data_IF_070911858107
#
_entry.id   IF_070911858107
#
_cell.length_a   1.000
_cell.length_b   1.000
_cell.length_c   1.000
_cell.angle_alpha   90.00
_cell.angle_beta   90.00
_cell.angle_gamma   90.00
#
_symmetry.space_group_name_H-M   'P 1'
#
loop_
_entity.id
_entity.type
_entity.pdbx_description
1 polymer ?
#
# COMPACT_ATOMS: atom_id res chain seq x y z
N UNK A 1 3.96 6.70 -0.71
CA UNK A 1 4.20 7.24 -0.46
C UNK A 1 5.60 7.96 -0.71
N UNK A 2 5.60 9.46 -0.49
CA UNK A 2 7.25 9.89 -0.73
C UNK A 2 8.03 9.95 0.23
N UNK A 3 9.23 8.81 0.49
CA UNK A 3 9.81 9.27 1.98
C UNK A 3 11.33 9.09 1.67
N UNK A 4 11.26 10.14 0.52
CA UNK A 4 12.85 10.40 -0.42
C UNK A 4 13.32 11.96 -0.19
N UNK A 5 12.05 12.54 -1.13
CA UNK A 5 12.86 14.20 -1.45
C UNK A 5 12.09 14.71 -0.09
N UNK A 6 12.78 15.63 0.40
CA UNK A 6 13.14 17.03 1.37
C UNK A 6 11.91 17.50 1.07
N UNK A 7 11.86 18.00 -0.75
CA UNK A 7 10.66 19.26 -1.20
C UNK A 7 9.78 18.01 -2.06
N UNK A 8 9.00 17.56 -1.74
CA UNK A 8 7.79 16.50 -2.43
C UNK A 8 6.97 17.42 -3.21
N UNK A 9 6.45 16.97 -4.72
CA UNK A 9 6.46 17.85 -5.70
C UNK A 9 5.11 17.90 -5.56
N UNK A 10 4.01 17.31 -5.23
CA UNK A 10 2.86 17.38 -5.06
C UNK A 10 2.31 17.54 -3.72
N UNK A 11 2.90 18.29 -2.83
CA UNK A 11 2.66 18.79 -1.16
C UNK A 11 2.84 20.01 -1.31
N UNK A 12 2.03 20.91 -0.42
CA UNK A 12 2.46 22.17 -0.12
C UNK A 12 1.18 22.01 1.18
N UNK A 13 1.90 23.65 1.62
CA UNK A 13 1.85 24.10 2.64
C UNK A 13 -0.10 24.62 2.45
N UNK A 14 -0.92 24.35 3.72
CA UNK A 14 -2.32 24.95 3.31
C UNK A 14 -2.22 26.86 2.84
N UNK A 15 -2.97 27.16 1.64
CA UNK A 15 -2.89 28.10 1.00
C UNK A 15 -2.01 28.29 0.14
N UNK A 16 -0.74 27.40 -0.56
CA UNK A 16 0.36 27.16 -0.79
C UNK A 16 1.58 27.28 -0.63
N UNK A 17 2.74 27.26 -1.39
CA UNK A 17 4.01 27.73 -0.45
C UNK A 17 4.67 26.25 -0.38
N UNK A 18 6.11 26.47 -0.08
CA UNK A 18 7.12 24.78 0.02
C UNK A 18 6.54 24.85 1.82
N UNK A 19 6.64 22.98 1.79
CA UNK A 19 6.90 22.38 3.22
C UNK A 19 7.89 21.47 3.36
N UNK A 20 8.91 21.21 4.34
CA UNK A 20 9.19 19.67 3.87
C UNK A 20 8.64 18.70 3.97
N UNK A 21 8.63 17.76 3.14
CA UNK A 21 8.07 16.80 2.85
C UNK A 21 7.21 15.83 4.14
N UNK A 22 6.24 16.17 4.68
CA UNK A 22 5.85 15.56 6.14
C UNK A 22 5.22 13.79 5.87
N UNK A 23 5.62 13.30 4.61
CA UNK A 23 5.57 11.73 4.53
C UNK A 23 6.99 11.03 4.68
N UNK A 24 7.79 11.74 5.10
CA UNK A 24 9.45 11.39 5.32
C UNK A 24 8.76 11.38 6.78
N UNK A 25 8.10 11.81 7.57
CA UNK A 25 8.00 11.12 9.30
C UNK A 25 7.10 10.29 9.73
N UNK A 26 7.61 9.45 9.93
CA UNK A 26 6.72 8.10 10.19
C UNK A 26 5.24 8.47 11.02
N UNK A 27 5.73 9.29 12.22
CA UNK A 27 4.28 9.64 12.46
C UNK A 27 3.28 10.40 12.06
N UNK A 28 3.61 11.13 10.75
CA UNK A 28 2.48 11.52 9.84
C UNK A 28 2.19 9.83 8.87
N UNK A 29 2.71 9.12 8.77
CA UNK A 29 2.54 7.99 7.96
C UNK A 29 1.38 7.03 8.96
N UNK A 30 2.21 7.52 10.36
CA UNK A 30 0.95 6.48 11.02
C UNK A 30 -0.41 7.05 11.41
N UNK A 31 -0.68 8.56 11.22
CA UNK A 31 -1.51 9.29 11.21
C UNK A 31 -2.48 9.17 10.38
N UNK A 32 -1.70 9.09 9.12
CA UNK A 32 -2.71 8.77 7.89
C UNK A 32 -3.54 7.36 8.08
N UNK A 33 -2.47 6.29 9.09
CA UNK A 33 -3.07 5.15 8.51
C UNK A 33 -4.25 5.03 9.53
N UNK A 34 -4.01 5.90 10.81
CA UNK A 34 -5.14 5.94 11.62
C UNK A 34 -6.77 6.75 11.53
N UNK A 35 -6.44 7.70 10.75
CA UNK A 35 -7.36 8.56 9.75
C UNK A 35 -8.51 7.50 9.08
N UNK A 36 -7.70 6.74 8.69
CA UNK A 36 -8.45 5.60 7.08
C UNK A 36 -9.45 4.72 8.02
N UNK A 37 -10.72 5.08 7.41
CA UNK A 37 -11.91 3.84 8.27
C UNK A 37 -11.98 2.58 7.56
N UNK A 38 -11.14 1.57 7.80
CA UNK A 38 -11.18 0.55 7.18
C UNK A 38 -12.49 -0.21 6.97
N UNK A 39 -13.08 -0.19 7.79
CA UNK A 39 -14.35 -0.39 8.09
C UNK A 39 -15.81 0.22 6.87
N UNK A 40 -15.48 1.46 7.02
CA UNK A 40 -16.17 1.97 5.93
C UNK A 40 -16.04 2.11 4.20
N UNK A 41 -14.35 2.07 4.40
CA UNK A 41 -13.85 1.66 3.16
C UNK A 41 -14.34 0.10 2.66
N UNK A 42 -14.11 -1.32 3.20
CA UNK A 42 -15.18 -2.04 2.92
C UNK A 42 -16.41 -1.73 2.65
N UNK A 43 -17.25 -1.68 3.64
CA UNK A 43 -18.63 -1.50 3.31
C UNK A 43 -19.28 -0.11 2.23
N UNK A 44 -18.77 0.81 2.64
CA UNK A 44 -19.40 2.02 1.35
C UNK A 44 -18.33 2.16 0.07
N UNK A 45 -17.53 1.62 -0.07
CA UNK A 45 -16.49 1.62 -1.22
C UNK A 45 -16.43 0.20 -2.06
N UNK A 46 -16.67 -0.60 -1.18
CA UNK A 46 -16.09 -1.81 -1.77
C UNK A 46 -17.35 -2.97 -1.94
N UNK A 47 -18.05 -2.36 -1.50
CA UNK A 47 -19.68 -2.83 -1.38
C UNK A 47 -19.80 -4.67 -0.62
N UNK A 48 -18.73 -4.75 0.51
CA UNK A 48 -18.36 -5.43 1.25
C UNK A 48 -17.57 -6.44 0.53
N UNK A 49 -16.98 -6.60 -0.97
CA UNK A 49 -16.25 -7.27 -2.01
C UNK A 49 -15.04 -6.83 -1.53
N UNK A 50 -14.79 -7.12 -0.25
CA UNK A 50 -13.12 -6.97 0.66
C UNK A 50 -13.15 -7.02 2.02
N UNK A 51 -11.81 -7.35 2.26
CA UNK A 51 -11.70 -7.61 3.79
C UNK A 51 -10.66 -6.61 4.25
N UNK A 52 -10.57 -6.17 5.48
CA UNK A 52 -9.38 -5.04 6.04
C UNK A 52 -8.50 -5.18 5.93
N UNK A 53 -7.24 -4.95 5.44
CA UNK A 53 -5.87 -5.67 5.42
C UNK A 53 -5.03 -4.32 6.86
N UNK A 54 -4.04 -5.48 7.89
CA UNK A 54 -3.25 -4.97 8.52
C UNK A 54 -1.65 -5.02 8.00
N UNK A 55 -1.58 -5.80 6.65
CA UNK A 55 -0.37 -6.56 6.15
C UNK A 55 -0.17 -6.55 4.89
N UNK A 56 0.60 -6.65 4.14
CA UNK A 56 1.04 -6.80 2.87
C UNK A 56 0.04 -7.92 1.99
N UNK A 57 -0.22 -9.08 2.64
CA UNK A 57 -0.85 -10.41 2.03
C UNK A 57 -2.37 -10.91 3.16
N UNK A 58 -2.98 -11.33 2.74
CA UNK A 58 -4.09 -11.72 3.86
C UNK A 58 -3.51 -13.15 4.46
N UNK A 59 -3.67 -13.68 5.41
CA UNK A 59 -3.93 -15.22 5.62
C UNK A 59 -4.04 -16.19 4.99
N UNK A 60 -3.10 -16.91 5.29
CA UNK A 60 -3.37 -18.27 3.87
C UNK A 60 -1.71 -18.20 3.11
N UNK A 61 -1.27 -16.78 3.03
CA UNK A 61 0.09 -16.89 2.32
C UNK A 61 0.58 -17.05 3.60
N UNK A 62 2.29 -17.34 2.57
CA UNK A 62 3.39 -18.07 3.19
C UNK A 62 4.27 -16.78 3.65
N UNK A 63 4.86 -16.69 5.43
CA UNK A 63 5.42 -15.19 5.71
C UNK A 63 4.53 -14.74 5.93
N UNK A 64 3.36 -14.57 6.24
CA UNK A 64 2.53 -13.27 7.04
C UNK A 64 2.54 -13.26 8.30
N UNK A 65 2.47 -12.14 8.55
CA UNK A 65 2.80 -12.25 10.37
C UNK A 65 1.06 -12.60 10.81
N UNK A 66 1.20 -13.37 12.16
CA UNK A 66 0.50 -13.78 12.93
C UNK A 66 -0.45 -12.72 14.15
N UNK A 67 0.81 -11.62 13.96
CA UNK A 67 0.76 -10.33 15.35
C UNK A 67 0.42 -9.42 14.48
N UNK A 68 0.73 -9.07 13.72
CA UNK A 68 -0.39 -7.69 13.03
C UNK A 68 -2.11 -7.85 12.46
N UNK A 69 -2.58 -6.75 13.02
CA UNK A 69 -3.83 -6.13 12.50
C UNK A 69 -4.18 -4.96 11.70
N UNK A 70 -5.58 -4.58 11.08
CA UNK A 70 -5.32 -3.38 10.63
C UNK A 70 -5.47 -2.36 11.81
N UNK A 71 -4.95 -1.42 11.80
CA UNK A 71 -4.63 -0.01 12.30
C UNK A 71 -6.33 0.19 12.74
N UNK A 72 -6.71 0.46 14.30
CA UNK A 72 -7.94 0.72 14.16
C UNK A 72 -8.54 2.61 13.78
N UNK A 73 -9.28 2.93 13.56
CA UNK A 73 -9.73 4.25 12.81
C UNK A 73 -9.83 4.86 14.27
N UNK A 74 -8.68 5.77 14.22
CA UNK A 74 -8.74 6.58 15.48
C UNK A 74 -7.99 8.21 14.99
N UNK A 75 -9.44 9.04 14.64
CA UNK A 75 -8.60 10.42 13.69
C UNK A 75 -8.19 11.57 15.59
N UNK A 76 -8.47 10.67 16.22
CA UNK A 76 -8.12 12.29 17.33
C UNK A 76 -6.71 12.02 17.86
N UNK A 77 -6.15 10.34 17.90
CA UNK A 77 -5.09 10.05 18.01
C UNK A 77 -3.93 10.89 16.31
N UNK A 78 -4.74 10.48 15.92
CA UNK A 78 -3.97 10.94 14.02
C UNK A 78 -3.87 12.28 14.22
N UNK A 79 -4.89 12.89 14.89
CA UNK A 79 -4.66 14.44 14.67
C UNK A 79 -3.45 15.12 15.83
N UNK A 80 -3.03 14.48 16.76
CA UNK A 80 -2.23 14.75 17.85
C UNK A 80 -1.19 14.13 17.19
N UNK A 81 -0.68 13.15 16.97
CA UNK A 81 0.37 12.60 15.50
C UNK A 81 1.17 13.84 14.67
N UNK A 82 0.06 14.47 13.98
CA UNK A 82 0.36 15.69 12.95
C UNK A 82 0.93 16.65 13.75
N UNK A 83 0.36 17.27 14.91
CA UNK A 83 0.77 18.68 15.88
C UNK A 83 1.63 17.68 16.47
N UNK A 84 2.33 16.80 16.97
CA UNK A 84 3.74 16.25 17.25
C UNK A 84 4.59 16.69 15.92
N UNK A 85 4.58 16.49 14.76
CA UNK A 85 5.43 15.89 13.95
C UNK A 85 5.34 17.52 13.28
N UNK A 86 4.73 18.79 13.65
CA UNK A 86 4.56 19.65 13.45
C UNK A 86 4.15 20.48 12.17
N UNK A 87 3.27 19.61 11.69
CA UNK A 87 1.95 19.39 10.84
C UNK A 87 0.79 19.36 11.42
N UNK A 88 0.42 20.26 12.84
CA UNK A 88 -0.82 20.42 13.10
C UNK A 88 -1.89 21.31 12.47
N UNK A 89 -1.32 22.48 11.42
CA UNK A 89 -2.28 23.28 10.59
C UNK A 89 -2.75 22.24 9.60
N UNK A 90 -2.12 21.27 9.46
CA UNK A 90 -2.25 20.13 7.97
C UNK A 90 -1.45 20.93 6.80
N UNK A 91 -1.49 20.19 5.39
CA UNK A 91 -0.83 20.14 4.62
C UNK A 91 -1.87 19.82 3.37
N UNK A 92 -1.63 20.47 2.06
CA UNK A 92 -2.25 20.35 0.59
C UNK A 92 -1.17 18.77 -0.01
N UNK A 93 -1.98 17.73 -0.61
CA UNK A 93 -1.34 16.99 -0.89
C UNK A 93 -2.22 16.54 -2.64
N UNK A 94 -1.90 15.35 -3.27
CA UNK A 94 -2.44 14.91 -4.56
C UNK A 94 -2.17 13.71 -3.92
N UNK A 95 -3.65 12.98 -4.23
CA UNK A 95 -3.68 11.79 -4.24
C UNK A 95 -3.68 10.91 -5.65
N UNK A 96 -2.65 10.70 -6.37
CA UNK A 96 -2.87 9.70 -7.37
C UNK A 96 -3.04 8.60 -7.42
N UNK A 97 -3.92 8.54 -8.20
CA UNK A 97 -4.51 7.03 -8.50
C UNK A 97 -5.03 6.32 -10.16
N UNK A 98 -4.96 4.79 -10.62
CA UNK A 98 -5.15 4.87 -11.94
C UNK A 98 -7.42 4.50 -11.83
N UNK A 99 -7.70 4.24 -12.84
CA UNK A 99 -9.14 4.22 -12.83
C UNK A 99 -9.62 3.47 -13.89
N UNK A 100 -8.71 2.77 -14.03
CA UNK A 100 -8.87 1.42 -14.86
C UNK A 100 -8.16 -0.27 -14.19
N UNK A 101 -7.75 -0.59 -12.99
CA UNK A 101 -6.46 -1.14 -12.85
C UNK A 101 -7.46 -1.98 -11.75
N UNK A 102 -8.06 -1.39 -11.08
CA UNK A 102 -8.50 -1.97 -9.59
C UNK A 102 -9.89 -1.79 -9.56
N UNK A 103 -11.05 -2.67 -8.58
CA UNK A 103 -12.42 -2.35 -8.32
C UNK A 103 -12.73 -1.33 -7.61
N UNK A 104 -13.05 -0.40 -8.27
CA UNK A 104 -13.60 0.79 -7.75
C UNK A 104 -11.99 2.22 -7.23
N UNK A 105 -11.33 1.93 -7.87
CA UNK A 105 -9.86 2.79 -7.95
C UNK A 105 -10.01 3.99 -7.52
N UNK A 106 -10.61 4.77 -8.67
CA UNK A 106 -11.08 5.84 -8.42
C UNK A 106 -11.68 6.42 -6.90
N UNK A 107 -12.86 5.59 -6.86
CA UNK A 107 -14.13 5.98 -5.49
C UNK A 107 -13.03 5.33 -4.60
N UNK A 108 -11.94 4.80 -4.17
CA UNK A 108 -10.89 4.61 -2.99
C UNK A 108 -9.77 5.78 -3.00
N UNK A 109 -9.22 6.25 -4.05
CA UNK A 109 -8.78 7.70 -3.97
C UNK A 109 -9.36 8.93 -2.94
N UNK A 110 -10.71 8.74 -3.73
CA UNK A 110 -12.04 10.03 -3.51
C UNK A 110 -11.91 9.55 -2.10
N UNK A 111 -12.60 8.49 -1.48
CA UNK A 111 -12.73 8.04 0.06
C UNK A 111 -11.97 8.99 1.12
N UNK A 112 -10.28 8.14 0.59
CA UNK A 112 -9.17 8.45 1.27
C UNK A 112 -9.10 9.84 1.19
N UNK A 113 -9.21 11.00 0.13
CA UNK A 113 -9.31 12.49 0.61
C UNK A 113 -10.47 12.72 1.82
N UNK A 114 -11.26 12.02 1.15
CA UNK A 114 -11.92 12.73 2.65
C UNK A 114 -11.94 12.05 3.87
N UNK A 115 -11.27 10.59 4.11
CA UNK A 115 -10.73 10.87 5.10
C UNK A 115 -9.85 10.99 5.77
N UNK A 116 -9.10 11.85 5.06
CA UNK A 116 -7.57 12.41 5.78
C UNK A 116 -8.13 14.10 5.63
N UNK A 117 -9.07 14.10 5.40
CA UNK A 117 -9.95 15.78 5.70
C UNK A 117 -10.01 16.06 6.66
N UNK A 118 -10.07 15.11 7.85
CA UNK A 118 -10.57 15.09 8.90
C UNK A 118 -9.33 15.04 9.93
N UNK A 119 -8.07 15.04 9.33
CA UNK A 119 -6.97 14.93 10.30
C UNK A 119 -6.05 16.61 9.74
N UNK A 120 -6.45 16.93 8.47
CA UNK A 120 -5.93 18.22 8.51
C UNK A 120 -5.45 18.32 6.90
N UNK A 121 -5.61 17.21 6.42
CA UNK A 121 -4.84 17.03 5.08
C UNK A 121 -5.66 17.29 3.94
N UNK A 122 -5.61 18.09 3.08
CA UNK A 122 -6.44 18.56 2.26
C UNK A 122 -5.78 17.88 0.92
N UNK A 123 -6.78 16.74 0.38
CA UNK A 123 -5.94 15.84 -0.55
C UNK A 123 -7.10 16.33 -1.71
N UNK A 124 -6.31 16.70 -2.87
CA UNK A 124 -6.61 16.33 -4.72
C UNK A 124 -6.76 14.97 -4.65
N UNK A 125 -7.39 14.56 -5.30
CA UNK A 125 -7.21 12.96 -6.38
C UNK A 125 -7.05 13.38 -7.75
N UNK A 126 -6.68 12.56 -8.43
CA UNK A 126 -5.91 12.94 -10.04
C UNK A 126 -6.26 11.20 -10.15
N UNK A 127 -6.77 10.88 -10.59
CA UNK A 127 -6.69 9.63 -11.45
C UNK A 127 -6.64 9.84 -13.01
N UNK A 128 -6.46 8.47 -13.42
CA UNK A 128 -5.64 8.29 -14.75
C UNK A 128 -5.58 6.86 -14.95
N UNK A 129 -5.59 6.57 -17.23
CA UNK A 129 -5.57 4.90 -17.20
C UNK A 129 -4.18 4.59 -16.86
N UNK A 130 -4.16 3.10 -16.19
CA UNK A 130 -3.32 2.64 -15.55
C UNK A 130 -1.72 2.57 -16.08
N UNK A 131 -1.81 2.60 -17.85
CA UNK A 131 -0.68 2.72 -18.51
C UNK A 131 -0.29 4.02 -18.47
N UNK A 132 -0.39 5.64 -18.74
CA UNK A 132 -0.37 6.42 -18.39
C UNK A 132 0.24 6.38 -16.73
N UNK A 133 -0.39 5.93 -15.42
CA UNK A 133 -0.32 6.14 -13.93
C UNK A 133 1.26 5.17 -13.64
N UNK A 134 1.22 4.35 -14.29
CA UNK A 134 2.51 3.48 -14.19
C UNK A 134 3.51 3.93 -14.60
N UNK A 135 3.10 4.89 -15.57
CA UNK A 135 4.15 5.24 -16.51
C UNK A 135 4.82 6.36 -15.65
N UNK A 136 3.58 7.36 -14.89
CA UNK A 136 4.42 8.54 -14.55
C UNK A 136 4.67 8.02 -13.06
N UNK A 137 3.95 7.47 -12.27
CA UNK A 137 4.58 6.50 -10.95
C UNK A 137 6.10 6.46 -11.04
N UNK A 138 6.88 5.45 -11.96
CA UNK A 138 7.68 4.93 -12.20
C UNK A 138 9.45 5.99 -12.56
N UNK A 139 8.89 6.87 -13.51
CA UNK A 139 9.71 7.74 -14.45
C UNK A 139 9.18 8.92 -14.77
N UNK A 140 8.11 9.66 -14.27
CA UNK A 140 7.25 10.55 -14.69
C UNK A 140 8.14 12.03 -14.04
N UNK A 141 8.78 11.61 -12.90
CA UNK A 141 9.79 12.63 -12.53
C UNK A 141 10.99 13.33 -13.34
N UNK A 142 11.47 14.28 -12.97
CA UNK A 142 13.23 14.46 -13.06
C UNK A 142 13.95 13.53 -13.02
N UNK A 143 15.12 13.37 -14.19
CA UNK A 143 16.26 12.78 -13.75
C UNK A 143 15.57 10.97 -14.38
N UNK A 144 13.68 10.33 -14.91
CA UNK A 144 13.13 9.31 -15.07
C UNK A 144 13.03 8.89 -13.77
N UNK A 145 12.62 9.98 -12.47
CA UNK A 145 12.42 9.21 -11.13
C UNK A 145 11.33 9.21 -10.87
N UNK A 146 10.34 8.14 -10.08
CA UNK A 146 8.95 8.33 -9.59
C UNK A 146 8.41 9.64 -9.52
N UNK A 147 7.14 10.31 -10.16
CA UNK A 147 6.73 11.10 -10.06
C UNK A 147 5.75 11.44 -8.67
N UNK A 148 5.27 10.74 -8.11
CA UNK A 148 4.31 10.83 -7.18
C UNK A 148 4.69 11.40 -5.88
N UNK A 149 3.39 11.92 -5.04
CA UNK A 149 4.13 12.07 -3.57
C UNK A 149 3.53 10.86 -3.24
N UNK A 150 1.95 10.38 -3.29
CA UNK A 150 1.24 10.02 -2.72
C UNK A 150 0.33 8.84 -3.38
N UNK A 151 0.22 7.70 -3.23
CA UNK A 151 0.12 7.07 -4.96
C UNK A 151 -1.05 5.54 -3.67
N UNK A 152 -2.06 5.58 -4.85
CA UNK A 152 -2.72 4.13 -4.78
C UNK A 152 -2.26 2.93 -5.43
N UNK A 153 -2.04 1.90 -4.73
CA UNK A 153 -1.58 0.69 -5.52
C UNK A 153 -1.78 -0.66 -5.03
N UNK A 154 -2.31 -1.43 -5.89
CA UNK A 154 -2.49 -2.41 -5.37
C UNK A 154 -1.52 -3.78 -5.77
N UNK A 155 -1.46 -5.08 -4.81
CA UNK A 155 -0.19 -6.19 -5.11
C UNK A 155 -0.86 -7.21 -4.97
N UNK A 156 -0.45 -8.29 -5.37
CA UNK A 156 -1.36 -9.62 -5.81
C UNK A 156 0.67 -10.42 -5.60
N UNK A 157 0.69 -11.34 -4.96
CA UNK A 157 1.74 -12.42 -4.78
C UNK A 157 1.43 -13.71 -5.42
N UNK A 158 1.60 -13.47 -6.73
CA UNK A 158 1.54 -15.28 -7.00
C UNK A 158 2.42 -15.79 -6.68
N UNK A 159 3.51 -15.74 -6.63
CA UNK A 159 4.20 -16.88 -5.59
C UNK A 159 3.63 -17.45 -4.32
N UNK A 160 2.43 -16.94 -4.09
CA UNK A 160 1.89 -17.48 -2.15
C UNK A 160 2.98 -17.05 -1.01
N UNK A 161 3.83 -16.00 -1.78
CA UNK A 161 4.52 -15.50 -0.49
C UNK A 161 4.49 -14.39 -0.37
N UNK A 162 5.33 -13.97 1.08
CA UNK A 162 5.21 -12.58 1.82
C UNK A 162 6.79 -12.33 0.91
N UNK A 163 7.45 -12.83 0.55
CA UNK A 163 8.94 -11.87 -0.42
C UNK A 163 8.28 -11.49 -1.27
N UNK A 164 7.79 -11.62 -2.19
CA UNK A 164 7.39 -10.80 -3.54
C UNK A 164 7.19 -9.38 -3.04
N UNK A 165 5.92 -8.81 -2.14
CA UNK A 165 5.70 -7.56 -1.98
C UNK A 165 6.67 -6.89 -1.27
N UNK A 166 7.60 -7.45 -0.11
CA UNK A 166 8.47 -7.33 0.49
C UNK A 166 9.86 -6.76 -0.39
N UNK A 167 9.98 -7.61 -1.33
CA UNK A 167 11.55 -7.34 -2.33
C UNK A 167 11.20 -6.32 -3.00
N UNK A 168 9.85 -6.22 -3.64
CA UNK A 168 9.37 -5.23 -4.51
C UNK A 168 9.03 -3.96 -4.08
N UNK A 169 8.48 -3.36 -2.94
CA UNK A 169 7.72 -2.45 -2.22
C UNK A 169 8.30 -1.96 -1.49
N UNK A 170 8.92 -2.25 -0.98
CA UNK A 170 9.64 -2.29 1.12
C UNK A 170 11.11 -1.99 0.92
N UNK A 171 11.72 -3.48 0.02
CA UNK A 171 13.27 -3.12 0.57
C UNK A 171 13.87 -1.81 -0.45
N UNK A 172 15.35 -1.40 -0.27
CA UNK A 172 15.58 -0.42 -0.38
C UNK A 172 16.03 -0.31 -2.47
N UNK A 173 15.65 0.63 -3.09
CA UNK A 173 15.63 0.76 -4.29
C UNK A 173 17.61 0.21 -4.89
N UNK A 174 17.61 -0.69 -5.07
CA UNK A 174 18.90 -1.07 -5.60
C UNK A 174 18.82 -1.92 -7.07
N UNK A 175 19.09 -1.24 -8.26
CA UNK A 175 18.64 -1.72 -9.41
C UNK A 175 20.25 -2.81 -9.55
N UNK A 176 21.15 -3.05 -9.12
CA UNK A 176 22.31 -3.53 -9.23
C UNK A 176 21.69 -5.09 -8.99
N UNK A 177 21.14 -5.23 -7.67
CA UNK A 177 20.80 -6.41 -7.42
C UNK A 177 19.32 -6.52 -7.50
N UNK A 178 18.36 -5.68 -8.24
CA UNK A 178 17.39 -6.14 -8.70
C UNK A 178 16.32 -5.93 -7.09
N UNK A 179 16.54 -4.98 -6.60
CA UNK A 179 15.42 -5.06 -5.24
C UNK A 179 14.70 -3.68 -5.37
N UNK A 180 13.80 -3.54 -4.32
CA UNK A 180 13.22 -2.57 -4.67
C UNK A 180 12.28 -1.60 -6.03
N UNK A 181 12.10 -2.43 -7.00
CA UNK A 181 12.01 -2.29 -8.22
C UNK A 181 10.34 -1.25 -8.26
N UNK A 182 9.65 -1.98 -7.18
CA UNK A 182 8.51 -1.13 -7.48
C UNK A 182 8.07 0.18 -5.89
N UNK A 183 9.14 0.03 -5.42
CA UNK A 183 9.30 0.63 -4.51
C UNK A 183 9.24 2.47 -4.83
N UNK A 184 7.98 2.77 -5.42
CA UNK A 184 8.54 4.04 -5.70
C UNK A 184 7.99 5.25 -4.54
N UNK A 185 7.99 4.98 -3.87
CA UNK A 185 8.24 6.06 -2.16
C UNK A 185 9.63 6.30 -1.97
N UNK A 186 10.05 4.84 -2.55
CA UNK A 186 11.93 4.89 -1.72
C UNK A 186 12.02 4.97 -0.45
N UNK A 187 10.99 4.01 0.26
CA UNK A 187 11.02 3.38 1.65
C UNK A 187 12.46 3.17 1.75
N UNK A 188 13.50 3.17 2.48
CA UNK A 188 14.67 2.70 3.03
C UNK A 188 14.53 2.52 4.55
N UNK A 189 15.28 0.94 4.86
CA UNK A 189 15.50 0.80 5.79
C UNK A 189 16.79 -0.61 6.14
N UNK A 190 17.71 -0.40 5.89
CA UNK A 190 18.83 -1.23 5.99
C UNK A 190 18.63 -2.50 7.06
N UNK A 191 17.99 -2.12 8.31
CA UNK A 191 17.67 -3.27 9.22
C UNK A 191 16.41 -4.18 8.50
N UNK A 192 15.05 -3.82 7.64
CA UNK A 192 14.75 -4.43 6.89
C UNK A 192 15.46 -5.12 5.63
N UNK A 193 16.47 -4.56 4.72
CA UNK A 193 16.88 -5.06 3.72
C UNK A 193 17.80 -6.15 4.04
N UNK A 194 18.44 -6.38 4.82
CA UNK A 194 19.12 -7.55 5.51
C UNK A 194 18.15 -8.54 5.52
N UNK A 195 17.33 -8.52 6.62
CA UNK A 195 16.19 -9.53 7.12
C UNK A 195 15.56 -10.27 5.71
N UNK A 196 15.07 -9.26 4.80
CA UNK A 196 14.38 -9.54 3.09
C UNK A 196 15.42 -10.39 2.59
N UNK A 197 16.67 -10.04 2.63
CA UNK A 197 17.97 -10.73 2.27
C UNK A 197 18.29 -12.08 2.42
N UNK A 198 17.91 -12.29 3.92
CA UNK A 198 18.18 -13.43 4.77
C UNK A 198 17.21 -14.29 5.13
N UNK A 199 16.15 -13.69 4.61
CA UNK A 199 14.82 -15.04 4.02
C UNK A 199 14.87 -15.29 2.82
N UNK A 200 15.39 -14.24 1.62
CA UNK A 200 15.40 -14.81 0.36
C UNK A 200 16.51 -16.14 0.28
N UNK A 201 17.74 -16.10 1.50
CA UNK A 201 18.48 -16.89 1.62
C UNK A 201 18.56 -18.35 1.45
N UNK A 202 17.22 -18.08 3.18
CA UNK A 202 16.65 -19.21 3.93
C UNK A 202 16.24 -20.48 3.18
N UNK A 203 16.76 -21.66 3.09
CA UNK A 203 15.45 -22.93 2.52
C UNK A 203 14.81 -23.85 3.61
N UNK A 204 15.18 -23.64 4.58
CA UNK A 204 13.76 -23.82 5.33
C UNK A 204 12.75 -23.01 5.69
N UNK A 205 11.54 -23.90 5.56
CA UNK A 205 10.29 -22.70 4.89
C UNK A 205 9.91 -21.89 6.56
N UNK A 206 10.34 -22.58 7.55
CA UNK A 206 9.76 -22.18 9.16
C UNK A 206 10.76 -20.80 9.63
N UNK A 207 11.59 -21.06 9.16
CA UNK A 207 12.40 -20.25 9.42
C UNK A 207 12.15 -18.84 8.31
N UNK A 208 12.07 -19.20 7.43
CA UNK A 208 11.97 -18.36 6.20
C UNK A 208 10.69 -17.49 6.36
N UNK A 209 9.56 -18.27 6.33
CA UNK A 209 8.37 -17.60 7.32
C UNK A 209 8.33 -16.61 8.11
N UNK A 210 9.52 -16.86 9.36
CA UNK A 210 9.86 -16.42 10.35
C UNK A 210 10.11 -14.81 10.11
N UNK A 211 11.36 -14.81 9.09
CA UNK A 211 11.77 -13.57 8.76
C UNK A 211 11.04 -12.68 7.86
N UNK A 212 9.93 -13.57 6.52
CA UNK A 212 9.26 -12.51 6.34
C UNK A 212 8.08 -12.10 7.05
N UNK A 213 7.68 -12.77 8.09
CA UNK A 213 6.66 -11.99 9.03
C UNK A 213 7.38 -10.53 9.69
N UNK A 214 8.97 -11.40 10.52
CA UNK A 214 9.54 -9.82 11.22
C UNK A 214 10.06 -8.98 10.44
N UNK A 215 10.15 -9.05 8.88
CA UNK A 215 10.24 -8.00 7.95
C UNK A 215 9.08 -7.22 7.50
N UNK A 216 7.96 -7.89 7.74
CA UNK A 216 6.72 -6.98 7.36
C UNK A 216 6.01 -6.56 8.76
N UNK A 217 6.13 -6.83 9.89
CA UNK A 217 6.19 -5.98 11.15
C UNK A 217 6.88 -4.93 11.20
N UNK A 218 7.75 -5.06 10.86
CA UNK A 218 9.08 -3.68 10.83
C UNK A 218 8.87 -2.67 9.59
N UNK A 219 8.86 -3.25 8.56
CA UNK A 219 8.56 -2.17 7.12
C UNK A 219 6.81 -1.86 6.95
N UNK A 220 5.88 -2.61 7.67
CA UNK A 220 4.87 -1.72 7.64
C UNK A 220 3.82 -1.49 8.70
N UNK A 221 4.47 -2.54 9.95
CA UNK A 221 3.91 -1.84 11.49
C UNK A 221 4.22 -1.01 11.93
N UNK A 222 5.87 -1.45 12.12
CA UNK A 222 6.64 0.09 12.23
C UNK A 222 7.11 1.46 11.75
N UNK A 223 7.40 0.97 10.69
CA UNK A 223 8.19 2.27 9.81
C UNK A 223 6.42 2.63 8.60
N UNK A 224 5.62 2.45 8.49
CA UNK A 224 4.79 2.64 7.73
C UNK A 224 5.22 2.48 5.79
N UNK A 225 5.92 2.01 5.84
CA UNK A 225 6.92 2.09 4.44
C UNK A 225 5.43 2.02 3.63
N UNK A 226 4.46 1.44 3.52
CA UNK A 226 3.43 1.28 3.13
C UNK A 226 2.08 0.92 4.06
N UNK A 227 1.08 1.78 3.54
CA UNK A 227 -0.37 1.65 4.42
C UNK A 227 -1.15 0.60 3.71
N UNK A 228 -1.67 -0.54 4.21
CA UNK A 228 -2.37 -1.63 3.62
C UNK A 228 -3.72 -0.69 4.12
N UNK A 229 -4.99 -1.20 2.98
CA UNK A 229 -5.90 -0.26 3.28
C UNK A 229 -7.33 -1.66 3.07
N UNK A 230 -7.09 -2.55 2.36
CA UNK A 230 -7.99 -3.99 2.19
C UNK A 230 -7.32 -4.81 1.21
N UNK A 231 -7.56 -6.06 1.11
CA UNK A 231 -7.36 -7.53 0.26
C UNK A 231 -8.90 -7.27 -0.69
N UNK A 232 -8.50 -7.08 -1.68
CA UNK A 232 -9.67 -7.13 -2.99
C UNK A 232 -10.16 -8.46 -3.25
N UNK A 233 -11.68 -9.20 -2.65
CA UNK A 233 -11.90 -10.12 -2.76
C UNK A 233 -12.20 -10.57 -4.74
N UNK A 234 -11.90 -11.42 -5.20
CA UNK A 234 -12.53 -11.89 -6.56
C UNK A 234 -13.57 -12.43 -6.24
N UNK A 235 -14.84 -12.31 -7.23
CA UNK A 235 -15.57 -13.08 -7.63
C UNK A 235 -15.88 -13.57 -9.06
N UNK A 236 -16.81 -14.63 -8.74
CA UNK A 236 -16.93 -15.49 -10.37
C UNK A 236 -18.26 -15.78 -10.12
N UNK A 237 -19.08 -15.63 -11.70
CA UNK A 237 -20.17 -16.37 -12.01
C UNK A 237 -20.15 -17.26 -12.95
N UNK A 238 -20.75 -18.65 -12.52
CA UNK A 238 -20.87 -19.74 -13.63
C UNK A 238 -22.22 -20.04 -13.43
N UNK A 239 -22.32 -20.79 -14.97
CA UNK A 239 -23.89 -21.72 -14.81
C UNK A 239 -24.28 -22.58 -13.69
N UNK A 240 -25.74 -22.97 -13.43
CA UNK A 240 -25.62 -23.43 -12.24
C UNK A 240 -25.06 -25.12 -12.52
N UNK A 241 -24.85 -25.41 -13.24
CA UNK A 241 -24.23 -26.97 -14.19
C UNK A 241 -23.05 -27.05 -13.70
N UNK A 242 -22.09 -25.69 -13.48
CA UNK A 242 -20.99 -25.52 -13.42
C UNK A 242 -19.74 -25.14 -12.11
N UNK A 243 -19.54 -25.31 -11.39
CA UNK A 243 -18.59 -24.95 -10.65
C UNK A 243 -16.89 -24.75 -10.70
N UNK A 244 -16.65 -23.52 -9.89
CA UNK A 244 -14.93 -23.23 -9.66
C UNK A 244 -14.93 -22.93 -9.00
N UNK A 245 -13.41 -23.49 -9.04
CA UNK A 245 -12.39 -23.45 -7.47
C UNK A 245 -11.53 -22.74 -7.57
N UNK A 246 -11.92 -21.73 -6.70
CA UNK A 246 -10.44 -20.32 -7.03
C UNK A 246 -9.68 -20.38 -6.43
N UNK A 247 -8.29 -19.49 -6.91
CA UNK A 247 -7.25 -19.56 -6.49
C UNK A 247 -6.62 -18.67 -5.78
N UNK A 248 -5.90 -18.74 -4.88
CA UNK A 248 -4.94 -17.70 -4.29
C UNK A 248 -4.10 -16.58 -5.29
N UNK A 249 -3.72 -17.29 -6.49
CA UNK A 249 -2.84 -16.37 -7.14
C UNK A 249 -3.72 -15.37 -8.15
N UNK A 250 -5.11 -15.54 -7.88
CA UNK A 250 -6.27 -14.15 -8.63
C UNK A 250 -6.76 -14.73 -10.14
N UNK A 251 -5.49 -16.12 -10.43
CA UNK A 251 -5.82 -16.71 -12.07
C UNK A 251 -7.22 -17.38 -12.12
N UNK A 252 -7.59 -16.82 -13.28
CA UNK A 252 -8.59 -17.74 -13.49
C UNK A 252 -8.38 -18.97 -15.11
N UNK A 253 -8.75 -20.14 -14.42
CA UNK A 253 -7.84 -21.37 -15.22
C UNK A 253 -9.11 -22.20 -15.38
N UNK A 254 -9.27 -22.64 -16.43
CA UNK A 254 -10.32 -23.33 -16.67
C UNK A 254 -10.48 -25.04 -16.32
N UNK A 255 -9.01 -25.44 -16.11
CA UNK A 255 -8.87 -26.32 -15.51
C UNK A 255 -9.90 -26.72 -14.20
N UNK A 256 -9.92 -25.68 -13.15
CA UNK A 256 -10.58 -25.49 -12.17
C UNK A 256 -12.51 -25.38 -12.44
N UNK A 257 -12.40 -25.06 -13.71
CA UNK A 257 -14.36 -25.23 -13.71
C UNK A 257 -14.08 -26.45 -14.40
N UNK A 258 -15.45 -26.88 -13.66
CA UNK A 258 -15.82 -27.94 -13.56
C UNK A 258 -17.34 -27.88 -13.97
N UNK A 259 -17.81 -28.90 -15.33
CA UNK A 259 -19.21 -28.53 -15.61
C UNK A 259 -19.91 -30.24 -15.71
N UNK A 260 -20.91 -30.39 -15.37
CA UNK A 260 -21.63 -31.76 -15.46
C UNK A 260 -22.68 -31.39 -16.59
#
# INVERSE_FOLDING_TARGET
>A
MDQFRENSPHIKAIGGGKIKNPLMDVRVRKAISLAINRDAMVSKVMENIAVKAGQLLPKGFHGVSPNMKPDPYDPETAKKLMAEAGYGKGFEMTIHGPNDRYINDAKIAEALAQMLSRIGIKAKVETMPKAVYFKRASRGGPNKSPEFSFMVLGWGAGSGEASSPLRALLHTYDKSIGMGRANRGRHSDPSVDKIIQEALATVDSDARGKLLAKATEIAVGKNYGVIPVHYQMNTWAAKSICSYTPRTDERTIATYLNCK
#
